data_IF_892959213459
#
_entry.id   IF_892959213459
#
_cell.length_a   1.000
_cell.length_b   1.000
_cell.length_c   1.000
_cell.angle_alpha   90.00
_cell.angle_beta   90.00
_cell.angle_gamma   90.00
#
_symmetry.space_group_name_H-M   'P 1'
#
loop_
_entity.id
_entity.type
_entity.pdbx_description
1 polymer ?
#
# COMPACT_ATOMS: atom_id res chain seq x y z
N UNK A 1 -15.70 6.34 -10.94
CA UNK A 1 -15.35 6.28 -9.07
C UNK A 1 -15.11 5.15 -8.70
N UNK A 2 -14.46 4.70 -7.45
CA UNK A 2 -14.56 3.60 -6.86
C UNK A 2 -15.74 3.52 -6.45
N UNK A 3 -16.67 3.80 -6.42
CA UNK A 3 -18.03 3.81 -6.01
C UNK A 3 -19.20 3.26 -7.43
N UNK A 4 -18.89 3.42 -8.42
CA UNK A 4 -19.56 3.15 -9.63
C UNK A 4 -19.15 1.64 -9.89
N UNK A 5 -18.05 1.40 -9.90
CA UNK A 5 -17.75 -0.23 -9.86
C UNK A 5 -18.18 -1.37 -8.62
N UNK A 6 -18.59 -0.73 -7.54
CA UNK A 6 -19.41 -1.51 -6.50
C UNK A 6 -20.75 -0.71 -6.55
N UNK A 7 -21.56 -1.82 -6.61
CA UNK A 7 -23.14 -1.85 -6.51
C UNK A 7 -23.36 -1.26 -5.24
N UNK A 8 -23.20 0.22 -4.51
CA UNK A 8 -23.35 0.23 -3.06
C UNK A 8 -24.28 1.98 -4.10
N UNK A 9 -25.20 2.28 -2.45
CA UNK A 9 -25.70 3.50 -2.70
C UNK A 9 -25.19 4.34 -2.82
N UNK A 10 -25.68 5.28 -3.60
CA UNK A 10 -25.17 6.44 -3.71
C UNK A 10 -24.73 7.34 -2.21
N UNK A 11 -23.89 7.89 -1.91
CA UNK A 11 -23.04 8.64 -0.82
C UNK A 11 -22.61 7.56 0.07
N UNK A 12 -22.55 6.26 -0.27
CA UNK A 12 -21.57 5.02 0.31
C UNK A 12 -20.42 5.56 0.59
N UNK A 13 -19.58 5.14 2.04
CA UNK A 13 -18.46 5.29 2.64
C UNK A 13 -17.73 4.04 2.40
N UNK A 14 -16.48 4.63 1.62
CA UNK A 14 -15.67 3.60 1.35
C UNK A 14 -14.53 3.59 2.39
N UNK A 15 -13.70 2.42 2.63
CA UNK A 15 -12.35 2.31 3.74
C UNK A 15 -11.33 1.72 2.55
N UNK A 16 -9.98 1.85 3.16
CA UNK A 16 -8.87 0.66 2.91
C UNK A 16 -9.03 -0.44 3.62
N UNK A 17 -8.88 -1.67 3.20
CA UNK A 17 -8.88 -2.79 3.81
C UNK A 17 -7.24 -3.54 4.47
N UNK A 18 -6.41 -2.56 4.49
CA UNK A 18 -5.15 -2.38 4.67
C UNK A 18 -4.61 -2.70 6.31
N UNK A 19 -5.47 -2.09 6.99
CA UNK A 19 -5.67 -1.90 8.24
C UNK A 19 -7.04 -1.87 9.30
N UNK A 20 -7.49 -2.85 9.97
CA UNK A 20 -9.15 -3.23 9.73
C UNK A 20 -8.64 -3.75 11.65
N UNK A 21 -9.27 -3.07 12.47
CA UNK A 21 -10.12 -3.31 13.62
C UNK A 21 -11.41 -4.01 13.93
N UNK A 22 -11.41 -5.08 14.19
CA UNK A 22 -12.23 -6.26 14.22
C UNK A 22 -13.26 -6.37 15.33
N UNK A 23 -14.25 -6.11 15.34
CA UNK A 23 -15.10 -6.45 16.60
C UNK A 23 -15.52 -7.90 16.04
N UNK A 24 -15.05 -8.98 16.53
CA UNK A 24 -15.33 -10.21 16.17
C UNK A 24 -16.60 -10.75 16.79
N UNK A 25 -16.78 -10.32 18.09
CA UNK A 25 -18.10 -11.09 18.68
C UNK A 25 -19.80 -10.40 17.58
N UNK A 26 -19.43 -9.03 16.90
CA UNK A 26 -20.70 -8.45 16.28
C UNK A 26 -19.98 -9.52 14.74
N UNK A 27 -18.73 -9.48 14.50
CA UNK A 27 -19.12 -9.87 13.01
C UNK A 27 -19.49 -11.08 12.73
N UNK A 28 -19.24 -12.18 13.94
CA UNK A 28 -20.03 -13.46 14.07
C UNK A 28 -21.07 -13.93 14.11
N UNK A 29 -22.00 -12.74 14.79
CA UNK A 29 -23.20 -12.79 15.57
C UNK A 29 -23.78 -12.31 14.08
N UNK A 30 -23.24 -11.08 13.05
CA UNK A 30 -23.92 -10.84 12.08
C UNK A 30 -23.65 -11.24 11.12
N UNK A 31 -22.53 -12.53 10.99
CA UNK A 31 -22.58 -13.54 9.61
C UNK A 31 -22.00 -12.20 8.57
N UNK A 32 -21.01 -11.42 8.83
CA UNK A 32 -20.59 -10.24 7.97
C UNK A 32 -19.19 -10.58 7.27
N UNK A 33 -18.29 -11.33 7.83
CA UNK A 33 -17.54 -12.04 7.06
C UNK A 33 -17.60 -13.13 5.80
N UNK A 34 -18.50 -14.19 6.54
CA UNK A 34 -19.46 -15.10 5.54
C UNK A 34 -20.26 -14.24 4.13
N UNK A 35 -20.57 -13.03 4.32
CA UNK A 35 -21.12 -12.59 3.35
C UNK A 35 -20.17 -11.57 2.45
N UNK A 36 -19.07 -11.36 3.07
CA UNK A 36 -17.57 -11.03 2.34
C UNK A 36 -17.19 -11.89 1.17
N UNK A 37 -16.91 -13.21 2.11
CA UNK A 37 -16.44 -14.30 1.38
C UNK A 37 -17.30 -14.77 0.03
N UNK A 38 -18.68 -14.70 0.14
CA UNK A 38 -19.85 -14.95 -0.66
C UNK A 38 -19.89 -13.98 -1.88
N UNK A 39 -19.42 -12.81 -1.65
CA UNK A 39 -19.34 -11.34 -2.31
C UNK A 39 -18.10 -11.36 -3.27
N UNK A 40 -17.15 -12.02 -2.27
CA UNK A 40 -15.17 -12.54 -2.88
C UNK A 40 -15.46 -13.58 -4.00
N UNK A 41 -16.16 -14.51 -3.73
CA UNK A 41 -16.53 -15.67 -4.85
C UNK A 41 -17.42 -15.66 -6.09
N UNK A 42 -18.41 -14.26 -6.04
CA UNK A 42 -18.70 -13.74 -6.93
C UNK A 42 -18.03 -12.42 -8.01
N UNK A 43 -16.67 -12.56 -7.32
CA UNK A 43 -15.97 -11.51 -8.03
C UNK A 43 -16.01 -10.32 -8.22
N UNK A 44 -17.01 -9.77 -7.48
CA UNK A 44 -16.70 -8.20 -7.03
C UNK A 44 -15.96 -7.33 -6.96
N UNK A 45 -15.85 -6.09 -7.75
CA UNK A 45 -14.74 -5.49 -8.12
C UNK A 45 -13.79 -5.41 -6.72
N UNK A 46 -12.66 -4.61 -7.20
CA UNK A 46 -11.30 -4.79 -5.91
C UNK A 46 -11.63 -5.65 -5.21
N UNK A 47 -11.41 -7.25 -5.19
CA UNK A 47 -11.50 -8.06 -4.60
C UNK A 47 -11.68 -8.35 -3.67
N UNK A 48 -10.70 -8.57 -2.13
CA UNK A 48 -11.09 -8.43 -1.51
C UNK A 48 -12.18 -7.16 -0.45
N UNK A 49 -11.32 -6.14 -0.55
CA UNK A 49 -11.57 -4.68 -0.58
C UNK A 49 -12.97 -4.36 -0.67
N UNK A 50 -13.60 -4.47 -2.28
CA UNK A 50 -14.47 -4.69 -2.89
C UNK A 50 -15.87 -4.99 -2.10
N UNK A 51 -15.41 -6.50 -1.61
CA UNK A 51 -16.13 -7.57 -1.13
C UNK A 51 -16.57 -7.06 0.47
N UNK A 52 -15.34 -6.67 1.59
CA UNK A 52 -15.53 -5.67 2.43
C UNK A 52 -16.47 -4.76 2.59
N UNK A 53 -16.28 -3.99 1.65
CA UNK A 53 -16.71 -2.20 2.04
C UNK A 53 -18.53 -2.74 1.63
N UNK A 54 -19.04 -3.87 0.52
CA UNK A 54 -20.27 -4.52 0.30
C UNK A 54 -20.78 -4.72 1.60
N UNK A 55 -20.13 -5.70 2.26
CA UNK A 55 -20.63 -6.72 3.57
C UNK A 55 -20.96 -5.69 4.51
N UNK A 56 -19.90 -4.79 5.09
CA UNK A 56 -19.48 -4.13 6.16
C UNK A 56 -20.39 -2.31 5.97
N UNK A 57 -21.29 -2.69 4.25
CA UNK A 57 -21.97 -0.85 4.38
C UNK A 57 -22.74 -0.67 5.58
N UNK A 58 -22.59 0.59 6.07
CA UNK A 58 -22.98 1.21 7.05
C UNK A 58 -23.41 0.63 8.55
N UNK A 59 -22.06 -0.14 8.17
CA UNK A 59 -21.48 -0.98 9.54
C UNK A 59 -20.38 -0.82 10.44
N UNK A 60 -19.38 0.14 9.80
CA UNK A 60 -18.20 0.26 10.29
C UNK A 60 -17.98 1.53 10.64
N UNK A 61 -17.11 2.51 11.28
CA UNK A 61 -16.78 3.68 11.84
C UNK A 61 -14.66 3.96 10.99
N UNK A 62 -14.80 5.49 10.76
CA UNK A 62 -13.29 5.71 10.32
C UNK A 62 -12.33 5.46 11.59
N UNK A 63 -10.93 5.71 11.27
CA UNK A 63 -9.53 6.07 11.94
C UNK A 63 -9.41 6.76 12.06
N UNK A 64 -8.46 7.51 12.69
CA UNK A 64 -7.86 8.78 12.13
C UNK A 64 -6.73 8.28 11.20
N UNK A 65 -6.46 8.87 10.05
CA UNK A 65 -5.53 8.52 8.88
C UNK A 65 -4.39 8.57 9.00
N UNK A 66 -3.81 8.64 9.68
CA UNK A 66 -2.74 8.38 10.19
C UNK A 66 -2.09 6.99 10.66
N UNK A 67 -3.30 6.12 10.87
CA UNK A 67 -3.19 4.76 11.24
C UNK A 67 -3.24 3.88 9.79
N UNK A 68 -3.54 4.45 8.95
CA UNK A 68 -3.56 3.33 7.16
C UNK A 68 -3.00 4.96 6.08
N UNK A 69 -1.98 5.19 6.38
CA UNK A 69 -2.04 6.10 5.76
C UNK A 69 -0.82 6.06 4.55
N UNK A 70 -1.61 6.06 3.13
CA UNK A 70 -1.10 5.25 2.16
C UNK A 70 -0.34 5.87 1.56
N UNK A 71 0.45 5.52 0.45
CA UNK A 71 1.81 6.16 -0.01
C UNK A 71 1.41 6.97 -1.31
N UNK A 72 -0.45 7.09 -1.90
CA UNK A 72 -0.21 8.21 -2.48
C UNK A 72 -0.18 9.64 -1.57
N UNK A 73 -0.60 9.59 -0.39
CA UNK A 73 -0.31 10.88 0.30
C UNK A 73 0.79 10.89 0.94
N UNK A 74 2.05 10.27 0.18
CA UNK A 74 3.31 10.81 0.50
C UNK A 74 3.86 12.34 0.53
N UNK A 75 3.08 12.96 -0.60
CA UNK A 75 3.59 14.01 -0.88
C UNK A 75 2.92 15.23 0.62
N UNK A 76 2.05 14.62 1.00
CA UNK A 76 0.97 15.68 2.02
C UNK A 76 1.29 16.00 3.09
N UNK A 77 2.20 14.33 3.82
CA UNK A 77 1.89 13.72 4.95
C UNK A 77 3.62 13.40 5.18
N UNK A 78 4.71 13.85 6.20
CA UNK A 78 5.71 13.66 6.32
C UNK A 78 5.84 11.40 6.48
N UNK A 79 6.55 10.72 6.51
CA UNK A 79 6.61 9.85 7.23
C UNK A 79 6.44 9.72 8.55
N UNK A 80 7.64 10.58 9.21
CA UNK A 80 7.34 10.57 11.39
C UNK A 80 5.84 11.13 11.55
N UNK A 81 4.77 11.46 10.62
CA UNK A 81 4.00 11.56 11.50
C UNK A 81 2.89 10.30 11.39
N UNK A 82 3.15 9.39 10.63
CA UNK A 82 2.34 8.12 10.34
C UNK A 82 2.58 6.92 11.30
N UNK A 83 1.08 6.82 12.02
CA UNK A 83 1.32 5.76 12.79
C UNK A 83 1.43 4.26 12.06
N UNK A 84 0.93 3.91 11.33
CA UNK A 84 1.27 3.37 10.28
C UNK A 84 1.49 3.68 8.60
N UNK A 85 2.25 3.62 7.67
CA UNK A 85 2.37 3.98 6.74
C UNK A 85 2.58 2.53 5.77
N UNK A 86 1.32 2.71 5.03
CA UNK A 86 1.01 1.72 3.94
C UNK A 86 1.14 2.00 2.75
N UNK A 87 2.16 0.62 2.44
CA UNK A 87 3.34 0.89 1.13
C UNK A 87 2.10 -0.01 -0.03
N UNK A 88 0.80 1.13 -0.39
CA UNK A 88 -0.47 0.68 -1.51
C UNK A 88 0.12 0.20 -2.90
N UNK A 89 1.34 1.31 -3.15
CA UNK A 89 2.07 0.90 -4.39
C UNK A 89 3.52 0.77 -3.54
N UNK A 90 4.37 0.95 -4.95
CA UNK A 90 5.99 1.09 -4.69
C UNK A 90 6.66 -0.09 -3.86
N UNK A 91 7.00 -1.49 -3.70
CA UNK A 91 7.13 -1.86 -2.38
C UNK A 91 8.62 -1.68 -2.39
N UNK A 92 9.42 -1.27 -0.96
CA UNK A 92 10.07 -1.23 -0.28
C UNK A 92 11.69 -2.38 -0.23
N UNK A 93 10.65 -3.67 -1.15
CA UNK A 93 11.38 -4.69 -1.50
C UNK A 93 11.81 -4.81 -3.03
N UNK A 94 10.87 -4.21 -3.37
CA UNK A 94 11.20 -3.74 -5.00
C UNK A 94 12.69 -3.50 -5.34
N UNK A 95 13.11 -4.26 -6.97
CA UNK A 95 14.23 -3.77 -7.30
C UNK A 95 14.07 -1.98 -7.98
N UNK A 96 12.96 -1.51 -7.69
CA UNK A 96 12.84 0.25 -7.92
C UNK A 96 11.58 0.19 -6.74
N UNK A 97 11.76 0.73 -5.45
CA UNK A 97 11.14 1.22 -4.75
C UNK A 97 10.61 2.31 -4.60
N UNK A 98 9.84 2.72 -5.75
CA UNK A 98 9.12 3.95 -6.23
C UNK A 98 8.31 4.17 -5.35
N UNK A 99 8.51 5.94 -5.26
CA UNK A 99 7.43 6.76 -3.78
C UNK A 99 7.82 6.46 -2.33
N UNK A 100 8.31 4.99 -1.87
CA UNK A 100 9.44 4.26 -0.89
C UNK A 100 10.48 5.51 -0.35
N UNK A 101 9.89 5.94 0.46
CA UNK A 101 10.37 7.37 1.51
C UNK A 101 11.67 6.69 2.41
N UNK A 102 13.71 7.39 2.03
CA UNK A 102 14.22 7.00 3.24
C UNK A 102 14.42 6.63 3.60
N UNK A 103 13.28 7.41 4.79
CA UNK A 103 13.13 6.75 6.82
C UNK A 103 12.82 5.15 6.45
N UNK A 104 11.64 4.96 5.77
CA UNK A 104 11.13 3.78 5.43
C UNK A 104 12.10 2.76 5.18
N UNK A 105 12.81 2.69 4.61
CA UNK A 105 14.07 2.09 3.68
C UNK A 105 14.96 1.64 4.99
N UNK A 106 15.60 3.00 5.75
CA UNK A 106 16.19 2.60 6.58
C UNK A 106 15.84 1.74 7.85
N UNK A 107 14.41 1.57 8.16
CA UNK A 107 13.64 0.59 9.02
C UNK A 107 13.46 -0.46 8.26
N UNK A 108 13.66 -0.49 7.29
CA UNK A 108 13.54 -2.02 6.62
C UNK A 108 14.60 -2.67 6.34
N UNK A 109 15.54 -1.48 6.08
CA UNK A 109 17.25 -2.28 6.25
C UNK A 109 17.35 -2.91 7.73
N UNK A 110 17.01 -2.43 8.52
CA UNK A 110 17.11 -2.16 10.11
C UNK A 110 16.42 -3.43 10.69
N UNK A 111 15.52 -3.73 10.10
CA UNK A 111 14.29 -5.22 10.40
C UNK A 111 15.41 -5.89 9.93
N UNK A 112 15.43 -5.99 8.70
CA UNK A 112 15.92 -7.07 7.65
C UNK A 112 17.50 -7.58 7.97
N UNK A 113 18.30 -6.88 8.87
CA UNK A 113 19.49 -6.78 9.15
C UNK A 113 20.22 -8.07 9.14
N UNK A 114 19.41 -9.11 9.89
CA UNK A 114 19.72 -10.32 10.67
C UNK A 114 19.41 -11.43 9.84
N UNK A 115 18.54 -11.57 8.72
CA UNK A 115 17.58 -12.18 8.07
C UNK A 115 17.98 -12.13 6.53
N UNK A 116 17.94 -13.49 5.64
CA UNK A 116 18.30 -13.68 4.19
C UNK A 116 17.50 -12.95 3.56
N UNK A 117 16.82 -11.83 3.81
CA UNK A 117 16.16 -10.69 3.36
C UNK A 117 16.91 -9.64 2.91
N UNK A 118 17.69 -9.64 3.85
CA UNK A 118 18.50 -8.23 3.74
C UNK A 118 18.91 -7.46 2.23
N UNK A 119 19.27 -8.21 1.51
CA UNK A 119 19.81 -7.79 0.11
C UNK A 119 18.45 -7.47 -0.60
N UNK A 120 17.23 -7.61 -0.82
CA UNK A 120 16.38 -7.21 -1.32
C UNK A 120 16.12 -5.61 -0.90
N UNK A 121 16.67 -5.23 0.17
CA UNK A 121 16.89 -3.74 0.53
C UNK A 121 18.33 -3.23 0.65
N UNK A 122 18.99 -3.72 -0.12
CA UNK A 122 20.59 -3.30 -1.00
C UNK A 122 20.23 -2.55 -2.22
N UNK A 123 19.95 -0.90 -1.92
CA UNK A 123 20.42 -1.14 -3.18
C UNK A 123 21.50 -0.79 -4.02
N UNK A 124 21.74 -1.48 -5.63
CA UNK A 124 23.03 -1.76 -5.90
C UNK A 124 23.41 -0.43 -6.38
N UNK A 125 24.67 0.13 -5.62
CA UNK A 125 25.24 1.14 -5.68
C UNK A 125 25.89 1.68 -7.03
N UNK A 126 25.35 0.65 -8.46
CA UNK A 126 25.93 0.96 -10.09
C UNK A 126 25.29 0.77 -10.75
N UNK A 127 24.15 1.37 -10.89
CA UNK A 127 23.23 2.13 -12.07
C UNK A 127 22.92 3.16 -12.64
N UNK A 128 22.71 4.30 -12.03
CA UNK A 128 22.94 5.97 -11.97
C UNK A 128 23.78 6.65 -12.65
N UNK A 129 24.56 6.36 -11.86
CA UNK A 129 25.89 7.56 -11.85
C UNK A 129 26.79 7.10 -12.64
N UNK A 130 27.00 5.65 -13.14
CA UNK A 130 28.30 5.61 -13.94
C UNK A 130 28.28 5.92 -15.54
N UNK A 131 26.41 4.89 -15.69
CA UNK A 131 25.74 5.07 -17.10
C UNK A 131 26.07 6.56 -17.85
N UNK A 132 25.31 7.23 -17.13
CA UNK A 132 25.29 8.41 -17.49
C UNK A 132 26.89 9.53 -17.67
N UNK A 133 27.49 8.74 -16.71
CA UNK A 133 29.54 9.46 -17.13
C UNK A 133 29.63 9.02 -18.45
N UNK A 134 29.23 7.66 -18.58
CA UNK A 134 29.99 7.19 -19.64
C UNK A 134 29.59 7.46 -21.05
N UNK A 135 27.43 7.57 -21.31
CA UNK A 135 27.17 8.11 -22.38
C UNK A 135 27.78 9.70 -22.36
N UNK A 136 28.27 10.45 -21.94
CA UNK A 136 28.50 11.53 -21.88
C UNK A 136 29.98 11.87 -22.75
N UNK A 137 30.35 10.88 -22.28
CA UNK A 137 32.06 10.61 -22.65
C UNK A 137 32.24 9.94 -24.34
N UNK A 138 31.25 9.74 -24.71
CA UNK A 138 31.44 9.05 -26.31
C UNK A 138 31.06 10.13 -27.20
N UNK A 139 30.11 11.19 -26.49
CA UNK A 139 29.18 12.37 -27.62
C UNK A 139 30.06 13.14 -27.34
N UNK A 140 31.45 13.37 -26.82
CA UNK A 140 32.44 14.32 -26.71
C UNK A 140 33.38 13.99 -27.33
N UNK A 141 33.65 12.50 -28.07
CA UNK A 141 34.57 12.43 -29.00
C UNK A 141 34.39 11.95 -30.30
N UNK A 142 32.86 12.38 -30.45
CA UNK A 142 32.50 12.63 -31.65
C UNK A 142 32.60 13.92 -32.27
N UNK A 143 32.84 14.94 -32.18
CA UNK A 143 33.20 16.22 -32.68
C UNK A 143 34.09 16.14 -33.53
#
# INVERSE_FOLDING_TARGET
SCRESLEMEPGSSHFNAGILVLNMPMIRAEGLLERARELALRRVPKLDQGALNIAFAGRWQTMHPLWNLQTNYSSQIPFSRAFARHFTFGKPWWPSPEGVELAAMAIYRNLAKDTPWLDRFKRPLWTRGLRKRLLRKFDGLSG
#
